data_IF_823015306578
#
_entry.id   IF_823015306578
#
_cell.length_a   1.000
_cell.length_b   1.000
_cell.length_c   1.000
_cell.angle_alpha   90.00
_cell.angle_beta   90.00
_cell.angle_gamma   90.00
#
_symmetry.space_group_name_H-M   'P 1'
#
loop_
_entity.id
_entity.type
_entity.pdbx_description
1 polymer ?
#
# COMPACT_ATOMS: atom_id res chain seq x y z
N UNK A 1 -11.40 7.86 -9.05
CA UNK A 1 -10.09 7.53 -9.64
C UNK A 1 -9.01 7.14 -7.65
N UNK A 2 -8.81 6.63 -7.18
CA UNK A 2 -8.03 6.45 -5.88
C UNK A 2 -6.93 7.02 -6.25
N UNK A 3 -6.06 8.11 -5.35
CA UNK A 3 -5.19 8.33 -5.86
C UNK A 3 -4.21 7.32 -4.55
N UNK A 4 -2.84 6.90 -5.49
CA UNK A 4 -1.93 6.12 -4.12
C UNK A 4 -0.61 6.59 -4.30
N UNK A 5 0.22 7.28 -3.37
CA UNK A 5 1.07 7.45 -2.97
C UNK A 5 2.24 6.26 -2.91
N UNK A 6 3.16 6.54 -3.86
CA UNK A 6 4.18 5.28 -3.65
C UNK A 6 5.56 5.50 -3.28
N UNK A 7 5.91 4.99 -2.25
CA UNK A 7 7.23 5.14 -1.29
C UNK A 7 7.82 3.92 -1.00
N UNK A 8 9.64 4.43 -1.66
CA UNK A 8 10.31 3.78 -1.85
C UNK A 8 10.85 2.90 -0.42
N UNK A 9 10.88 2.07 -0.43
CA UNK A 9 11.58 1.49 1.85
C UNK A 9 12.58 0.37 1.18
N UNK A 10 13.00 0.16 2.39
CA UNK A 10 13.86 -1.13 2.39
C UNK A 10 13.23 -2.41 2.06
N UNK A 11 13.77 -3.28 2.15
CA UNK A 11 13.54 -4.87 2.07
C UNK A 11 12.99 -5.13 3.66
N UNK A 12 13.31 -4.94 4.60
CA UNK A 12 13.20 -5.42 5.83
C UNK A 12 11.77 -4.56 6.19
N UNK A 13 11.58 -3.17 5.93
CA UNK A 13 10.15 -2.41 5.86
C UNK A 13 9.17 -3.41 4.88
N UNK A 14 9.12 -3.76 3.75
CA UNK A 14 8.45 -4.54 3.13
C UNK A 14 8.38 -5.86 3.67
N UNK A 15 9.22 -6.27 4.81
CA UNK A 15 8.99 -7.69 5.02
C UNK A 15 8.03 -7.63 6.41
N UNK A 16 8.44 -6.75 6.89
CA UNK A 16 7.85 -6.23 8.57
C UNK A 16 6.00 -5.94 8.05
N UNK A 17 5.44 -5.79 6.74
CA UNK A 17 4.33 -4.74 6.46
C UNK A 17 3.52 -6.02 5.99
N UNK A 18 4.38 -7.32 5.24
CA UNK A 18 3.85 -8.50 4.42
C UNK A 18 3.79 -9.56 5.86
N UNK A 19 4.20 -9.46 6.95
CA UNK A 19 3.99 -10.10 8.01
C UNK A 19 2.76 -9.66 8.93
N UNK A 20 2.69 -8.17 8.86
CA UNK A 20 1.48 -7.69 9.49
C UNK A 20 0.24 -8.63 9.00
N UNK A 21 0.21 -8.16 7.62
CA UNK A 21 -1.19 -8.97 7.29
C UNK A 21 -1.12 -10.25 6.85
N UNK A 22 -0.34 -10.94 6.99
CA UNK A 22 -0.44 -12.48 6.83
C UNK A 22 -1.29 -12.83 7.92
N UNK A 23 -2.14 -13.60 7.95
CA UNK A 23 -2.50 -14.86 6.69
C UNK A 23 -3.16 -14.33 5.41
N UNK A 24 -3.36 -12.95 5.37
CA UNK A 24 -3.96 -12.40 4.12
C UNK A 24 -3.64 -11.92 2.75
N UNK A 25 -2.27 -11.91 2.71
CA UNK A 25 -1.45 -11.65 0.97
C UNK A 25 -1.52 -12.63 0.70
N UNK A 26 -2.10 -12.57 -0.57
CA UNK A 26 -1.21 -12.84 -2.14
C UNK A 26 -0.29 -12.07 -3.05
N UNK A 27 0.13 -12.82 -4.34
CA UNK A 27 0.96 -12.02 -4.60
C UNK A 27 0.96 -12.56 -6.20
N UNK A 28 1.04 -11.67 -6.95
CA UNK A 28 0.98 -11.98 -8.59
C UNK A 28 2.49 -11.28 -9.07
N UNK A 29 3.29 -11.86 -9.96
CA UNK A 29 4.51 -11.63 -10.68
C UNK A 29 3.80 -11.35 -11.87
N UNK A 30 5.10 -10.71 -12.81
CA UNK A 30 4.53 -9.88 -14.01
C UNK A 30 6.07 -10.17 -14.58
N UNK A 31 6.46 -10.62 -15.54
CA UNK A 31 8.09 -10.58 -16.20
C UNK A 31 8.09 -9.98 -17.47
N UNK A 32 8.96 -8.79 -17.62
CA UNK A 32 9.03 -7.50 -18.77
C UNK A 32 10.44 -7.80 -18.76
N UNK A 33 10.48 -8.15 -20.17
CA UNK A 33 12.07 -8.44 -20.57
C UNK A 33 13.18 -8.50 -19.55
N UNK A 34 14.05 -7.88 -18.99
CA UNK A 34 14.73 -8.08 -17.94
C UNK A 34 14.30 -7.53 -16.39
N UNK A 35 12.96 -6.96 -16.18
CA UNK A 35 12.23 -6.63 -15.36
C UNK A 35 11.03 -7.53 -14.77
N UNK A 36 11.35 -7.99 -13.29
CA UNK A 36 10.35 -8.64 -12.27
C UNK A 36 9.42 -7.98 -11.92
N UNK A 37 8.38 -7.52 -11.87
CA UNK A 37 7.75 -7.20 -11.04
C UNK A 37 6.60 -8.23 -10.17
N UNK A 38 6.62 -8.32 -9.18
CA UNK A 38 5.94 -8.88 -8.07
C UNK A 38 5.04 -8.10 -6.83
N UNK A 39 3.32 -8.18 -7.51
CA UNK A 39 2.44 -7.31 -6.59
C UNK A 39 2.08 -8.06 -5.28
N UNK A 40 1.79 -7.50 -4.25
CA UNK A 40 1.50 -8.08 -2.90
C UNK A 40 0.02 -7.62 -3.02
N UNK A 41 -0.92 -7.75 -2.43
CA UNK A 41 -2.67 -7.63 -2.37
C UNK A 41 -3.27 -8.63 -1.53
N UNK A 42 -4.51 -8.60 -0.64
CA UNK A 42 -5.11 -9.35 0.11
C UNK A 42 -5.72 -10.82 -0.40
N UNK A 43 -5.40 -10.96 0.13
CA UNK A 43 -5.86 -12.69 -0.65
C UNK A 43 -7.44 -12.82 -0.75
N UNK A 44 -8.26 -12.15 0.22
CA UNK A 44 -9.62 -12.00 0.81
C UNK A 44 -10.84 -10.99 -0.40
N UNK A 45 -9.47 -10.22 -1.24
CA UNK A 45 -10.00 -9.45 -2.00
C UNK A 45 -10.02 -9.70 -3.42
N UNK A 46 -10.62 -10.99 -4.28
CA UNK A 46 -10.96 -10.98 -5.46
C UNK A 46 -11.65 -9.99 -5.65
N UNK A 47 -12.04 -9.21 -6.21
CA UNK A 47 -13.01 -8.45 -6.80
C UNK A 47 -12.76 -7.64 -8.02
N UNK A 48 -13.21 -8.01 -8.90
CA UNK A 48 -13.31 -7.93 -10.98
C UNK A 48 -12.74 -6.50 -11.47
N UNK A 49 -12.25 -5.75 -10.60
CA UNK A 49 -11.94 -4.58 -11.22
C UNK A 49 -10.92 -3.55 -10.11
N UNK A 50 -10.06 -4.41 -9.56
CA UNK A 50 -8.60 -3.22 -9.27
C UNK A 50 -8.40 -4.00 -7.83
N UNK A 51 -7.25 -4.73 -8.14
CA UNK A 51 -6.68 -5.33 -7.61
C UNK A 51 -5.60 -3.94 -6.11
N UNK A 52 -6.45 -3.77 -4.92
CA UNK A 52 -5.88 -2.90 -3.55
C UNK A 52 -4.16 -3.69 -3.50
N UNK A 53 -3.37 -3.40 -4.07
CA UNK A 53 -1.94 -3.18 -4.09
C UNK A 53 -1.66 -2.65 -3.05
N UNK A 54 -0.33 -3.89 -2.06
CA UNK A 54 -0.66 -2.83 -0.95
C UNK A 54 0.96 -2.57 -1.06
N UNK A 55 1.61 -3.42 -1.99
CA UNK A 55 3.15 -3.15 -1.55
C UNK A 55 3.54 -4.08 -3.24
N UNK A 56 4.75 -3.46 -3.90
CA UNK A 56 5.38 -4.02 -4.88
C UNK A 56 6.80 -4.11 -5.05
N UNK A 57 7.63 -5.37 -4.88
CA UNK A 57 8.80 -5.32 -5.40
C UNK A 57 9.14 -5.56 -7.03
N UNK A 58 10.30 -4.73 -7.57
CA UNK A 58 10.99 -4.40 -8.82
C UNK A 58 12.31 -4.94 -8.61
N UNK A 59 12.97 -5.72 -9.89
CA UNK A 59 13.95 -6.13 -9.87
C UNK A 59 14.31 -6.38 -11.10
N UNK A 60 15.24 -5.40 -11.79
CA UNK A 60 16.02 -4.68 -12.67
C UNK A 60 17.82 -5.57 -12.54
N UNK A 61 17.78 -6.46 -13.30
CA UNK A 61 19.16 -6.88 -13.60
C UNK A 61 19.59 -7.63 -11.77
N UNK A 62 20.20 -7.33 -11.42
CA UNK A 62 21.05 -7.09 -9.94
C UNK A 62 20.54 -6.09 -9.49
N UNK A 63 19.41 -5.05 -9.60
CA UNK A 63 19.07 -4.63 -8.87
C UNK A 63 17.79 -4.64 -8.47
N UNK A 64 17.47 -4.24 -6.97
CA UNK A 64 16.09 -4.56 -5.90
C UNK A 64 15.72 -3.27 -5.87
N UNK A 65 14.46 -3.17 -5.86
CA UNK A 65 13.25 -1.68 -5.21
C UNK A 65 12.35 -2.17 -4.62
N UNK A 66 12.06 -2.30 -3.74
CA UNK A 66 10.40 -2.33 -2.94
C UNK A 66 10.36 -1.07 -2.78
N UNK A 67 8.49 -1.22 -2.86
CA UNK A 67 7.75 0.12 -2.92
C UNK A 67 6.38 -0.80 -1.82
N UNK A 68 5.72 0.57 -0.96
CA UNK A 68 4.44 0.42 -0.73
C UNK A 68 3.54 1.74 -1.46
N UNK A 69 2.60 1.04 -1.46
CA UNK A 69 1.46 1.93 -1.89
C UNK A 69 0.15 2.22 -0.85
N UNK A 70 0.55 3.54 -0.28
CA UNK A 70 -0.42 3.85 0.57
C UNK A 70 -1.53 4.40 -0.06
N UNK A 71 -2.44 4.61 0.45
CA UNK A 71 -3.85 4.64 -0.68
C UNK A 71 -4.44 6.39 0.43
N UNK A 72 -4.17 7.22 -0.59
CA UNK A 72 -4.67 8.29 -0.11
C UNK A 72 -5.98 8.86 0.47
N UNK A 73 -6.66 8.38 0.92
CA UNK A 73 -8.12 8.91 1.30
C UNK A 73 -8.06 10.04 1.00
N UNK A 74 -9.39 10.80 0.11
CA UNK A 74 -9.72 12.04 0.57
C UNK A 74 -9.90 12.02 2.24
N UNK A 75 -9.01 12.60 2.87
CA UNK A 75 -9.67 12.88 4.40
C UNK A 75 -11.35 13.25 4.00
N UNK A 76 -11.67 12.54 4.75
CA UNK A 76 -13.18 12.96 5.34
C UNK A 76 -13.27 13.09 6.54
N UNK A 77 -12.70 14.42 6.93
CA UNK A 77 -12.80 14.91 8.10
C UNK A 77 -14.06 15.13 8.33
N UNK A 78 -14.52 13.80 8.78
CA UNK A 78 -16.40 13.75 9.42
C UNK A 78 -15.91 13.63 10.61
N UNK A 79 -15.28 14.63 11.86
CA UNK A 79 -15.76 14.57 12.87
C UNK A 79 -16.07 16.33 13.30
N UNK A 80 -16.90 16.77 13.26
CA UNK A 80 -17.56 18.03 13.62
C UNK A 80 -17.37 17.67 15.16
N UNK A 81 -16.40 17.96 15.91
CA UNK A 81 -16.17 17.92 17.30
C UNK A 81 -16.21 19.21 17.48
N UNK A 82 -17.33 20.06 17.46
CA UNK A 82 -17.90 20.80 18.00
C UNK A 82 -16.57 21.57 19.37
N UNK A 83 -15.37 22.18 19.16
CA UNK A 83 -14.88 22.82 20.38
C UNK A 83 -15.31 23.79 20.98
N UNK A 84 -16.44 23.91 21.58
CA UNK A 84 -16.89 25.05 22.46
C UNK A 84 -15.71 25.45 23.27
N UNK A 85 -15.09 26.82 22.62
CA UNK A 85 -13.89 27.33 23.28
C UNK A 85 -15.25 28.41 24.23
N UNK A 86 -15.04 27.07 25.80
CA UNK A 86 -15.39 27.78 27.00
C UNK A 86 -14.51 29.18 26.78
N UNK A 87 -15.30 30.24 26.65
CA UNK A 87 -14.51 31.86 26.78
C UNK A 87 -14.89 31.65 28.34
N UNK A 88 -13.82 31.74 29.35
CA UNK A 88 -13.73 32.27 30.86
C UNK A 88 -13.45 33.59 30.19
N UNK A 89 -14.59 34.28 30.86
CA UNK A 89 -14.62 35.91 31.23
C UNK A 89 -15.89 35.97 32.32
#
# INVERSE_FOLDING_TARGET
MEKYAKEQVSREVLEIILEHFCPKLTSRTIRLFDTTITYYYPADEVVADGCNTVAFSACEGSTEFHYILVRLEPLRYGNKKTYRRREVS
#
